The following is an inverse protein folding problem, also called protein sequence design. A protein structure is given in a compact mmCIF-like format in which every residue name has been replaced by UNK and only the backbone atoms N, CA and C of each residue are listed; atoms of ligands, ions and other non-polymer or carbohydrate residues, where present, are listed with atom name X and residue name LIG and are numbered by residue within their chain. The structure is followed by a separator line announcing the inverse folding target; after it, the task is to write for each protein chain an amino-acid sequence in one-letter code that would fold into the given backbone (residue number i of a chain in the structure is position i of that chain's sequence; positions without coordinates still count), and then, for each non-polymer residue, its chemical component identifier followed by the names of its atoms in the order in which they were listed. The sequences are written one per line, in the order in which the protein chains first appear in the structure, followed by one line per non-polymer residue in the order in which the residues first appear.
data_IF_473151451092
#
_entry.id   IF_473151451092
#
_cell.length_a   1.000
_cell.length_b   1.000
_cell.length_c   1.000
_cell.angle_alpha   90.00
_cell.angle_beta   90.00
_cell.angle_gamma   90.00
#
_symmetry.space_group_name_H-M   'P 1'
#
loop_
_entity.id
_entity.type
_entity.pdbx_description
1 polymer ?
#
# COMPACT_ATOMS: atom_id res chain seq x y z
N UNK A 1 23.77 1.77 -24.56
CA UNK A 1 22.07 1.99 -24.49
C UNK A 1 21.49 2.38 -23.35
N UNK A 2 21.90 3.83 -23.17
CA UNK A 2 21.72 4.43 -21.77
C UNK A 2 20.85 5.64 -22.18
N UNK A 3 19.67 5.23 -23.00
CA UNK A 3 18.44 6.30 -23.09
C UNK A 3 17.76 6.82 -22.48
N UNK A 4 17.04 5.42 -21.18
CA UNK A 4 16.27 5.27 -20.27
C UNK A 4 16.66 6.40 -19.29
N UNK A 5 18.12 6.56 -19.02
CA UNK A 5 18.57 7.16 -17.26
C UNK A 5 18.83 8.85 -18.01
N UNK A 6 19.31 9.01 -18.72
CA UNK A 6 19.23 10.20 -19.18
C UNK A 6 18.35 11.05 -19.32
N UNK A 7 16.81 10.84 -19.92
CA UNK A 7 15.31 10.81 -20.10
C UNK A 7 14.85 11.13 -18.61
N UNK A 8 15.37 10.18 -18.09
CA UNK A 8 14.96 10.15 -16.48
C UNK A 8 15.19 11.23 -16.16
N UNK A 9 16.38 12.49 -15.74
CA UNK A 9 16.92 12.77 -14.96
C UNK A 9 16.61 14.31 -15.58
N UNK A 10 16.32 14.53 -17.51
CA UNK A 10 16.23 15.55 -17.96
C UNK A 10 14.51 15.86 -17.65
N UNK A 11 13.56 15.09 -16.94
CA UNK A 11 12.00 15.13 -16.48
C UNK A 11 12.52 15.27 -15.44
N UNK A 12 13.18 14.64 -14.26
CA UNK A 12 13.74 15.57 -12.90
C UNK A 12 13.94 16.52 -12.55
N UNK A 13 14.73 17.43 -13.34
CA UNK A 13 15.08 18.62 -13.80
C UNK A 13 14.54 19.66 -14.03
N UNK A 14 13.48 19.08 -14.62
CA UNK A 14 12.30 20.06 -15.34
C UNK A 14 10.82 20.20 -14.39
N UNK A 15 10.96 19.01 -13.36
CA UNK A 15 10.23 18.87 -12.23
C UNK A 15 10.63 20.41 -11.27
N UNK A 16 11.75 20.20 -10.91
CA UNK A 16 12.56 20.58 -10.00
C UNK A 16 12.20 22.24 -10.58
N UNK A 17 12.50 22.32 -11.46
CA UNK A 17 12.40 23.92 -12.47
C UNK A 17 11.48 24.66 -12.11
N UNK A 18 10.08 23.61 -12.27
CA UNK A 18 8.19 23.85 -12.27
C UNK A 18 8.40 24.38 -10.88
N UNK A 19 8.80 23.37 -9.94
CA UNK A 19 8.36 23.06 -8.79
C UNK A 19 8.51 24.59 -7.83
N UNK A 20 9.78 25.24 -8.62
CA UNK A 20 10.59 26.18 -7.72
C UNK A 20 9.50 27.93 -8.31
N UNK A 21 9.34 27.56 -9.08
CA UNK A 21 8.64 29.12 -9.31
C UNK A 21 7.09 29.04 -9.45
N UNK A 22 6.54 27.57 -9.05
CA UNK A 22 4.76 27.49 -8.76
C UNK A 22 4.46 28.24 -7.70
N UNK A 23 3.42 28.49 -7.24
CA UNK A 23 3.15 29.11 -5.99
C UNK A 23 2.70 28.10 -5.21
N UNK A 24 2.46 27.67 -3.73
CA UNK A 24 3.04 27.28 -2.60
C UNK A 24 1.77 26.17 -2.65
N UNK A 25 0.34 26.67 -3.08
CA UNK A 25 -0.86 25.79 -3.27
C UNK A 25 -0.90 25.32 -4.97
N UNK A 26 0.03 24.96 -5.89
CA UNK A 26 -0.06 24.55 -6.68
C UNK A 26 1.34 23.83 -6.86
N UNK A 27 2.21 23.88 -5.77
CA UNK A 27 3.40 23.13 -5.45
C UNK A 27 2.48 21.41 -4.62
N UNK A 28 1.92 22.01 -3.76
CA UNK A 28 1.39 21.19 -2.85
C UNK A 28 0.53 20.77 -3.82
N UNK A 29 -0.75 20.73 -5.02
CA UNK A 29 -1.52 20.20 -5.96
C UNK A 29 -0.54 18.82 -6.61
N UNK A 30 0.94 19.24 -7.47
CA UNK A 30 1.82 19.04 -7.75
C UNK A 30 2.40 17.70 -7.29
N UNK A 31 2.38 17.57 -5.96
CA UNK A 31 3.06 16.71 -5.25
C UNK A 31 1.86 15.37 -4.68
N UNK A 32 0.56 16.37 -4.35
CA UNK A 32 -1.05 15.14 -4.42
C UNK A 32 -0.58 14.52 -5.90
N UNK A 33 -0.93 14.85 -7.20
CA UNK A 33 -0.83 14.37 -8.05
C UNK A 33 0.41 13.30 -8.72
N UNK A 34 1.44 14.20 -8.11
CA UNK A 34 3.12 12.80 -8.00
C UNK A 34 2.43 11.53 -7.06
N UNK A 35 2.32 11.71 -5.76
CA UNK A 35 1.64 10.60 -5.25
C UNK A 35 0.38 9.75 -5.23
N UNK A 36 -0.24 10.80 -6.27
CA UNK A 36 -1.89 9.21 -7.28
C UNK A 36 -1.06 8.30 -8.15
N UNK A 37 -0.11 9.36 -9.04
CA UNK A 37 0.87 8.34 -10.10
C UNK A 37 1.82 7.20 -8.78
N UNK A 38 1.95 7.54 -8.42
CA UNK A 38 2.54 6.30 -7.30
C UNK A 38 1.72 5.36 -7.00
N UNK A 39 0.77 5.87 -6.24
CA UNK A 39 -0.39 5.07 -5.85
C UNK A 39 -0.42 4.23 -6.96
N UNK A 40 -1.27 4.13 -8.53
CA UNK A 40 -1.77 4.16 -9.14
C UNK A 40 -1.05 2.84 -10.07
N UNK A 41 0.95 3.15 -9.81
CA UNK A 41 1.32 2.21 -10.21
C UNK A 41 1.16 0.85 -9.04
N UNK A 42 1.53 1.11 -7.80
CA UNK A 42 1.09 0.13 -6.81
C UNK A 42 -0.43 -0.51 -6.95
N UNK A 43 -1.16 0.15 -7.67
CA UNK A 43 -3.14 0.18 -7.73
C UNK A 43 -2.57 -1.19 -8.72
N UNK A 44 -1.90 -0.62 -9.73
CA UNK A 44 -1.85 -1.47 -11.25
C UNK A 44 -0.73 -2.91 -11.01
N UNK A 45 0.03 -2.75 -10.02
CA UNK A 45 0.95 -3.87 -9.67
C UNK A 45 -0.22 -4.94 -8.95
N UNK A 46 -1.42 -3.97 -7.86
CA UNK A 46 -2.08 -5.20 -7.31
C UNK A 46 -3.46 -5.47 -8.64
N UNK A 47 -3.48 -4.76 -8.76
CA UNK A 47 -4.46 -5.13 -10.21
C UNK A 47 -4.21 -6.08 -11.27
N UNK A 48 -2.59 -6.32 -11.30
CA UNK A 48 -2.49 -7.58 -11.52
C UNK A 48 -2.46 -9.02 -11.25
N UNK A 49 -3.30 -8.69 -9.99
CA UNK A 49 -3.95 -10.04 -9.48
C UNK A 49 -4.92 -10.40 -10.09
N UNK A 50 -4.68 -11.20 -11.07
CA UNK A 50 -5.98 -12.15 -11.86
C UNK A 50 -6.93 -11.28 -12.76
N UNK A 51 -7.33 -12.04 -13.35
CA UNK A 51 -9.06 -11.71 -13.80
C UNK A 51 -9.90 -11.88 -12.89
N UNK A 52 -10.80 -11.32 -12.56
CA UNK A 52 -12.13 -11.63 -11.84
C UNK A 52 -12.76 -13.16 -11.56
N UNK A 53 -12.58 -13.96 -12.70
CA UNK A 53 -12.70 -15.09 -12.67
C UNK A 53 -11.32 -16.18 -11.45
N UNK A 54 -10.55 -15.41 -11.26
CA UNK A 54 -9.25 -16.06 -10.81
C UNK A 54 -9.31 -15.61 -8.91
N UNK A 55 -9.43 -14.15 -9.11
CA UNK A 55 -10.11 -13.56 -7.57
C UNK A 55 -11.58 -14.51 -7.24
N UNK A 56 -12.72 -14.74 -8.03
CA UNK A 56 -13.91 -15.33 -7.65
C UNK A 56 -13.54 -16.76 -7.00
N UNK A 57 -12.35 -17.91 -7.95
CA UNK A 57 -11.65 -18.98 -7.94
C UNK A 57 -11.14 -18.97 -6.13
N UNK A 58 -10.93 -18.10 -6.37
CA UNK A 58 -9.17 -18.10 -5.07
C UNK A 58 -10.36 -17.69 -3.65
N UNK A 59 -11.33 -16.61 -3.53
CA UNK A 59 -12.29 -16.22 -2.75
C UNK A 59 -12.94 -17.63 -2.41
N UNK A 60 -13.32 -18.45 -3.49
CA UNK A 60 -14.08 -19.90 -3.08
C UNK A 60 -13.69 -20.71 -2.38
N UNK A 61 -12.15 -21.05 -2.64
CA UNK A 61 -10.70 -21.80 -1.75
C UNK A 61 -10.90 -21.52 -0.15
N UNK A 62 -10.34 -20.37 -0.44
CA UNK A 62 -10.85 -19.48 0.86
C UNK A 62 -11.90 -19.82 1.74
N UNK A 63 -12.89 -19.44 1.13
CA UNK A 63 -14.45 -19.77 2.04
C UNK A 63 -14.48 -20.97 2.45
N UNK A 64 -14.12 -22.17 1.48
CA UNK A 64 -14.14 -23.53 1.73
C UNK A 64 -13.05 -23.76 2.79
N UNK A 65 -12.09 -23.44 3.09
CA UNK A 65 -10.98 -23.60 3.89
C UNK A 65 -11.41 -23.35 5.15
N UNK A 66 -12.14 -21.73 5.63
CA UNK A 66 -12.29 -20.96 6.61
C UNK A 66 -13.50 -21.28 6.98
N UNK A 67 -14.62 -22.76 6.57
CA UNK A 67 -15.75 -23.03 6.89
C UNK A 67 -14.71 -24.41 7.49
N UNK A 68 -14.06 -24.79 7.42
CA UNK A 68 -13.58 -25.99 8.41
C UNK A 68 -13.86 -26.03 9.87
N UNK A 69 -13.85 -26.39 10.64
CA UNK A 69 -14.01 -26.51 11.55
C UNK A 69 -12.46 -26.59 12.80
N UNK A 70 -11.40 -26.83 11.71
CA UNK A 70 -9.49 -26.94 12.35
C UNK A 70 -8.98 -25.48 11.94
N UNK A 71 -9.73 -24.35 11.20
CA UNK A 71 -9.58 -23.41 10.40
C UNK A 71 -10.04 -22.45 11.71
N UNK A 72 -11.64 -22.73 12.02
CA UNK A 72 -12.04 -21.87 13.13
C UNK A 72 -11.75 -21.86 14.62
N UNK A 73 -11.01 -22.92 14.89
CA UNK A 73 -10.56 -23.12 16.02
C UNK A 73 -8.75 -22.83 16.22
N UNK A 74 -8.06 -22.67 15.20
CA UNK A 74 -6.91 -22.39 14.91
C UNK A 74 -7.14 -20.53 14.58
N UNK A 75 -7.80 -20.15 14.09
CA UNK A 75 -8.21 -18.92 13.74
C UNK A 75 -8.54 -18.09 15.68
N UNK A 76 -9.64 -18.46 16.41
CA UNK A 76 -9.70 -18.41 17.43
C UNK A 76 -8.35 -18.41 18.47
N UNK A 77 -7.66 -19.10 18.45
CA UNK A 77 -6.18 -19.50 19.49
C UNK A 77 -6.02 -18.32 19.04
N UNK A 78 -5.33 -18.10 17.42
CA UNK A 78 -4.47 -16.80 17.01
C UNK A 78 -5.26 -15.54 17.74
N UNK A 79 -6.25 -15.31 17.47
CA UNK A 79 -6.99 -14.05 18.21
C UNK A 79 -7.14 -13.87 19.23
N UNK A 80 -7.67 -15.24 20.30
CA UNK A 80 -6.39 -15.05 21.97
C UNK A 80 -5.20 -14.23 22.32
N UNK A 81 -4.11 -15.22 21.48
CA UNK A 81 -3.15 -14.92 21.38
C UNK A 81 -2.73 -13.40 20.96
N UNK A 82 -3.57 -13.14 20.44
CA UNK A 82 -3.62 -11.03 19.30
C UNK A 82 -4.23 -10.30 20.61
N UNK A 83 -4.84 -10.90 21.73
CA UNK A 83 -5.62 -10.14 22.40
C UNK A 83 -4.83 -10.29 23.87
N UNK A 84 -3.83 -11.45 24.13
CA UNK A 84 -3.24 -11.31 25.32
C UNK A 84 -2.17 -10.64 24.76
N UNK A 85 -1.45 -10.35 23.88
CA UNK A 85 -0.65 -9.62 23.34
C UNK A 85 -0.94 -8.61 23.72
N UNK A 86 -1.63 -7.65 23.26
CA UNK A 86 -2.18 -6.57 23.28
C UNK A 86 -2.85 -6.08 24.91
N UNK A 87 -3.57 -6.87 25.65
CA UNK A 87 -3.35 -6.68 27.31
C UNK A 87 -2.30 -6.27 28.22
N UNK A 88 -1.32 -7.25 27.33
CA UNK A 88 0.50 -7.32 28.12
C UNK A 88 0.83 -6.39 27.51
N UNK A 89 0.60 -5.02 26.39
CA UNK A 89 0.97 -4.51 25.86
C UNK A 89 2.43 -4.46 24.76
N UNK A 90 2.59 -5.86 24.41
CA UNK A 90 3.08 -6.26 23.45
C UNK A 90 3.07 -5.93 21.88
N UNK A 91 1.72 -5.29 21.85
CA UNK A 91 1.40 -4.16 20.78
C UNK A 91 2.17 -2.90 20.62
N UNK A 92 2.21 -2.45 19.39
CA UNK A 92 2.45 -1.43 18.99
C UNK A 92 1.80 -0.86 18.24
N UNK A 93 1.13 0.53 18.23
CA UNK A 93 0.17 1.17 17.91
C UNK A 93 0.76 1.16 16.44
N UNK A 94 0.32 1.27 14.95
CA UNK A 94 0.29 2.22 13.74
C UNK A 94 -0.39 3.37 13.62
N UNK A 95 0.40 4.56 13.23
CA UNK A 95 -0.20 5.61 12.84
C UNK A 95 0.33 5.95 10.96
N UNK A 96 -0.37 6.89 10.31
CA UNK A 96 -0.41 7.48 9.12
C UNK A 96 0.81 8.65 9.52
N UNK A 97 2.07 8.33 9.05
CA UNK A 97 2.88 9.99 8.95
C UNK A 97 1.96 10.72 8.55
N UNK A 98 2.92 12.15 7.89
CA UNK A 98 3.04 13.44 7.13
C UNK A 98 2.53 13.43 5.39
N UNK A 99 3.70 11.52 5.69
CA UNK A 99 3.49 11.01 4.09
C UNK A 99 2.26 10.22 3.61
N UNK A 100 1.83 9.83 4.53
CA UNK A 100 0.50 8.52 4.46
C UNK A 100 1.30 7.67 4.90
N UNK A 101 2.43 7.31 4.96
CA UNK A 101 2.75 5.73 5.65
C UNK A 101 2.56 5.47 6.68
N UNK A 102 2.53 4.18 6.87
CA UNK A 102 1.83 3.19 7.90
C UNK A 102 3.51 3.11 8.53
N UNK A 103 3.26 3.98 9.66
CA UNK A 103 4.52 3.85 10.68
C UNK A 103 4.40 3.61 12.10
N UNK A 104 5.07 3.43 12.93
CA UNK A 104 5.15 3.05 14.42
C UNK A 104 4.57 4.74 14.69
N UNK A 105 3.13 4.44 16.08
CA UNK A 105 2.48 5.45 16.76
C UNK A 105 3.38 5.32 18.21
#
# INVERSE_FOLDING_TARGET
MNIDTTVHQDYERTLIKIARVLPRNRVEQLVDFARFLEAQILSEELLQEGSVAEVEADNAQWDALLATGEAQALLEKLADEALAEHRAGKTRPMVFDDEGRIVPG
#
